data_IF_550974566697
#
_entry.id   IF_550974566697
#
_cell.length_a   1.000
_cell.length_b   1.000
_cell.length_c   1.000
_cell.angle_alpha   90.00
_cell.angle_beta   90.00
_cell.angle_gamma   90.00
#
_symmetry.space_group_name_H-M   'P 1'
#
loop_
_entity.id
_entity.type
_entity.pdbx_description
1 polymer ?
#
# COMPACT_ATOMS: atom_id res chain seq x y z
N UNK A 1 -0.69 0.83 -6.89
CA UNK A 1 -1.55 0.59 -5.20
C UNK A 1 -3.07 -0.43 -5.36
N UNK A 2 -3.92 0.22 -6.09
CA UNK A 2 -5.08 -0.73 -5.85
C UNK A 2 -5.04 -1.55 -6.46
N UNK A 3 -4.49 -2.01 -7.52
CA UNK A 3 -4.48 -3.86 -8.40
C UNK A 3 -3.55 -4.59 -7.48
N UNK A 4 -2.65 -4.08 -6.79
CA UNK A 4 -1.78 -4.63 -5.45
C UNK A 4 -1.74 -4.68 -3.98
N UNK A 5 -3.03 -4.32 -3.85
CA UNK A 5 -3.66 -4.22 -2.68
C UNK A 5 -4.81 -5.04 -2.07
N UNK A 6 -4.76 -5.93 -1.45
CA UNK A 6 -5.78 -7.00 -1.44
C UNK A 6 -6.52 -6.19 -0.46
N UNK A 7 -6.65 -5.36 0.28
CA UNK A 7 -7.93 -4.74 1.46
C UNK A 7 -8.73 -3.97 -0.31
N UNK A 8 -8.35 -3.71 -1.37
CA UNK A 8 -9.15 -3.05 -1.95
C UNK A 8 -9.88 -4.28 -3.34
N UNK A 9 -8.77 -5.16 -3.64
CA UNK A 9 -8.85 -6.02 -4.57
C UNK A 9 -10.23 -7.02 -3.87
N UNK A 10 -10.44 -7.64 -2.83
CA UNK A 10 -11.30 -8.57 -2.09
C UNK A 10 -12.33 -7.65 -2.43
N UNK A 11 -12.87 -6.63 -2.12
CA UNK A 11 -14.51 -5.84 -2.57
C UNK A 11 -14.31 -5.98 -3.87
N UNK A 12 -13.61 -5.45 -4.97
CA UNK A 12 -14.17 -5.32 -6.42
C UNK A 12 -14.28 -7.20 -6.95
N UNK A 13 -13.63 -8.15 -5.74
CA UNK A 13 -14.17 -10.14 -6.05
C UNK A 13 -15.65 -9.98 -5.17
N UNK A 14 -15.87 -9.25 -4.10
CA UNK A 14 -17.20 -9.53 -4.15
C UNK A 14 -18.64 -8.75 -4.44
N UNK A 15 -17.97 -7.57 -5.72
CA UNK A 15 -19.45 -7.65 -6.23
C UNK A 15 -20.37 -8.08 -7.42
N UNK A 16 -21.45 -8.05 -7.34
CA UNK A 16 -22.47 -8.89 -7.83
C UNK A 16 -22.11 -9.43 -9.29
N UNK A 17 -21.76 -8.88 -9.94
CA UNK A 17 -21.14 -8.48 -11.42
C UNK A 17 -20.29 -8.49 -11.76
N UNK A 18 -19.53 -8.79 -13.17
CA UNK A 18 -18.28 -8.13 -13.60
C UNK A 18 -17.96 -6.62 -13.99
N UNK A 19 -19.21 -6.13 -14.23
CA UNK A 19 -19.49 -5.00 -15.03
C UNK A 19 -19.33 -4.00 -13.67
N UNK A 20 -20.21 -4.71 -12.31
CA UNK A 20 -20.03 -3.67 -11.12
C UNK A 20 -18.45 -4.01 -10.64
N UNK A 21 -18.03 -5.20 -10.57
CA UNK A 21 -16.57 -4.90 -10.36
C UNK A 21 -15.31 -4.13 -10.84
N UNK A 22 -15.69 -4.16 -12.25
CA UNK A 22 -14.84 -3.12 -13.46
C UNK A 22 -15.18 -1.55 -12.69
N UNK A 23 -16.76 -1.24 -12.59
CA UNK A 23 -16.76 0.17 -12.18
C UNK A 23 -16.21 0.82 -10.84
N UNK A 24 -16.19 -0.04 -10.22
CA UNK A 24 -15.77 0.12 -8.58
C UNK A 24 -14.75 1.04 -8.22
N UNK A 25 -13.72 0.50 -9.21
CA UNK A 25 -12.04 1.54 -9.24
C UNK A 25 -12.38 2.88 -9.56
N UNK A 26 -13.04 2.87 -10.70
CA UNK A 26 -13.13 4.02 -11.92
C UNK A 26 -14.16 5.05 -11.18
N UNK A 27 -15.55 4.61 -10.45
CA UNK A 27 -16.39 5.44 -9.60
C UNK A 27 -15.64 5.84 -8.55
N UNK A 28 -14.67 5.20 -7.70
CA UNK A 28 -13.99 5.36 -6.15
C UNK A 28 -12.40 6.32 -6.92
N UNK A 29 -12.12 6.40 -7.79
CA UNK A 29 -11.25 7.07 -8.26
C UNK A 29 -11.69 8.78 -8.25
N UNK A 30 -12.84 9.18 -8.48
CA UNK A 30 -13.27 10.09 -8.30
C UNK A 30 -13.17 11.06 -7.02
N UNK A 31 -14.15 10.45 -6.20
CA UNK A 31 -13.49 10.74 -5.12
C UNK A 31 -12.59 11.01 -4.01
N UNK A 32 -11.39 9.70 -4.61
CA UNK A 32 -9.86 9.57 -4.55
C UNK A 32 -9.16 11.02 -4.63
N UNK A 33 -9.77 11.31 -5.95
CA UNK A 33 -8.77 12.92 -6.81
C UNK A 33 -9.15 13.57 -5.38
N UNK A 34 -10.10 14.18 -4.86
CA UNK A 34 -10.50 15.03 -3.97
C UNK A 34 -9.97 14.91 -2.33
N UNK A 35 -9.16 13.77 -2.12
CA UNK A 35 -8.45 13.58 -1.18
C UNK A 35 -7.38 14.50 -1.31
N UNK A 36 -6.75 14.79 -1.45
CA UNK A 36 -5.80 16.14 -1.60
C UNK A 36 -6.07 17.40 -1.32
N UNK A 37 -7.07 17.68 -1.64
CA UNK A 37 -8.15 18.83 -1.18
C UNK A 37 -8.18 18.66 0.43
N UNK A 38 -8.86 17.51 0.90
CA UNK A 38 -9.21 17.67 2.05
C UNK A 38 -8.32 17.17 3.10
N UNK A 39 -6.91 16.77 2.66
CA UNK A 39 -5.85 16.74 3.74
C UNK A 39 -4.78 17.76 3.05
N UNK A 40 -4.17 18.15 2.51
CA UNK A 40 -3.18 19.21 2.03
C UNK A 40 -3.61 20.71 2.29
N UNK A 41 -4.51 21.06 1.73
CA UNK A 41 -5.37 22.48 2.02
C UNK A 41 -5.30 22.52 3.92
N UNK A 42 -6.28 21.72 4.52
CA UNK A 42 -6.29 21.72 5.97
C UNK A 42 -4.73 22.12 6.52
N UNK A 43 -3.89 20.77 6.06
CA UNK A 43 -2.40 21.00 6.21
C UNK A 43 -1.58 22.45 6.38
N UNK A 44 -1.87 23.11 5.00
CA UNK A 44 -1.40 24.14 4.49
C UNK A 44 -1.73 25.54 5.48
N UNK A 45 -3.48 25.24 5.51
CA UNK A 45 -3.93 26.80 6.65
C UNK A 45 -3.45 26.00 8.07
N UNK A 46 -2.44 24.98 8.41
CA UNK A 46 -2.27 24.80 9.81
C UNK A 46 -1.12 25.75 10.28
N UNK A 47 -0.21 25.44 8.87
CA UNK A 47 1.03 26.14 9.03
C UNK A 47 1.04 27.61 8.69
N UNK A 48 -0.20 28.24 8.64
CA UNK A 48 -0.51 29.96 8.83
C UNK A 48 -1.43 29.98 9.89
N UNK A 49 -2.33 28.89 10.68
CA UNK A 49 -3.17 29.86 11.58
C UNK A 49 -2.28 29.20 12.90
N UNK A 50 -1.87 28.10 13.11
CA UNK A 50 -1.26 27.44 14.17
C UNK A 50 0.17 27.60 14.63
N UNK A 51 0.25 28.97 15.78
CA UNK A 51 1.41 29.42 15.89
C UNK A 51 2.52 28.28 16.44
N UNK A 52 2.72 26.94 16.69
CA UNK A 52 3.51 26.40 17.05
C UNK A 52 4.10 26.17 15.61
N UNK A 53 3.34 25.77 14.82
CA UNK A 53 3.38 25.24 13.13
C UNK A 53 4.18 26.30 12.43
N UNK A 54 3.99 27.48 12.52
CA UNK A 54 4.28 28.70 12.35
C UNK A 54 6.22 29.35 12.77
N UNK A 55 6.10 28.88 14.26
CA UNK A 55 7.61 28.54 15.07
C UNK A 55 8.75 27.59 14.64
N UNK A 56 7.43 26.32 14.43
CA UNK A 56 8.38 25.13 13.99
C UNK A 56 9.37 25.22 12.14
N UNK A 57 8.67 26.24 11.33
CA UNK A 57 8.86 26.36 10.13
C UNK A 57 9.87 27.84 10.30
N UNK A 58 9.71 28.63 10.98
CA UNK A 58 10.93 29.95 10.66
C UNK A 58 12.01 29.07 11.69
N UNK A 59 12.35 28.12 12.38
CA UNK A 59 13.43 27.94 13.15
C UNK A 59 14.03 26.79 12.37
N UNK A 60 13.43 26.40 10.79
CA UNK A 60 14.00 25.34 9.70
C UNK A 60 14.81 23.97 10.12
N UNK A 61 14.10 23.85 11.56
CA UNK A 61 14.69 22.66 12.51
C UNK A 61 13.29 21.22 11.85
N UNK A 62 13.30 20.24 11.46
CA UNK A 62 12.07 19.81 11.23
C UNK A 62 11.82 19.01 12.57
N UNK A 63 12.08 18.90 13.98
CA UNK A 63 11.36 19.13 14.70
C UNK A 63 12.48 19.39 16.72
N UNK A 64 11.70 19.83 17.46
CA UNK A 64 12.48 20.50 18.98
C UNK A 64 12.38 19.04 18.94
N UNK A 65 13.23 18.57 20.05
CA UNK A 65 13.48 17.23 20.60
C UNK A 65 11.79 17.72 22.05
N UNK A 66 10.97 16.57 21.72
CA UNK A 66 9.88 16.88 22.30
C UNK A 66 8.62 17.70 22.30
N UNK A 67 8.85 18.90 20.93
CA UNK A 67 8.46 19.61 20.17
C UNK A 67 6.89 19.02 19.32
N UNK A 68 6.42 19.88 19.27
CA UNK A 68 4.87 19.73 18.19
C UNK A 68 6.27 19.06 16.60
N UNK A 69 5.37 18.39 16.04
CA UNK A 69 5.69 18.13 14.54
C UNK A 69 4.75 18.51 13.41
N UNK A 70 5.12 18.23 12.08
CA UNK A 70 3.80 18.84 11.08
C UNK A 70 3.22 17.67 11.01
N UNK A 71 3.09 16.52 12.13
CA UNK A 71 2.12 15.13 11.90
C UNK A 71 1.11 15.53 12.84
N UNK A 72 1.42 16.70 13.93
CA UNK A 72 0.57 17.01 14.62
C UNK A 72 -0.87 18.55 14.04
N UNK A 73 -0.65 18.68 12.79
CA UNK A 73 -1.10 19.88 12.31
C UNK A 73 -2.59 19.50 11.92
N UNK A 74 -2.72 18.81 11.47
CA UNK A 74 -4.53 18.28 11.77
C UNK A 74 -5.14 18.61 12.95
N UNK A 75 -4.53 17.74 14.19
CA UNK A 75 -5.34 18.11 15.32
C UNK A 75 -4.81 19.31 16.08
N UNK A 76 -3.71 19.74 15.71
CA UNK A 76 -3.69 21.48 16.41
C UNK A 76 -4.63 22.32 15.77
N UNK A 77 -4.76 22.05 14.26
CA UNK A 77 -5.86 23.04 13.77
C UNK A 77 -7.23 23.01 14.07
N UNK A 78 -7.67 21.47 14.49
CA UNK A 78 -8.74 21.01 14.84
C UNK A 78 -9.56 21.60 16.15
N UNK A 79 -8.18 21.74 16.91
CA UNK A 79 -8.15 22.39 18.73
C UNK A 79 -8.62 23.90 18.63
N UNK A 80 -7.54 24.64 17.67
CA UNK A 80 -7.49 26.29 17.07
C UNK A 80 -8.83 26.77 16.62
N UNK A 81 -9.61 25.93 15.61
CA UNK A 81 -10.93 26.62 14.76
C UNK A 81 -12.22 25.88 15.33
N UNK A 82 -12.37 24.35 15.65
CA UNK A 82 -13.33 24.15 16.30
C UNK A 82 -13.77 23.84 17.57
N UNK A 83 -14.90 24.53 17.48
CA UNK A 83 -15.68 24.38 19.17
C UNK A 83 -15.78 23.60 19.52
N UNK A 84 -15.96 23.24 20.97
CA UNK A 84 -15.97 22.37 21.93
C UNK A 84 -16.76 21.46 21.71
N UNK A 85 -18.11 21.25 21.44
CA UNK A 85 -18.80 19.97 20.63
C UNK A 85 -18.48 19.46 19.11
N UNK A 86 -18.08 20.66 18.20
CA UNK A 86 -17.65 19.75 16.90
C UNK A 86 -16.17 19.35 17.21
N UNK A 87 -15.30 19.76 18.10
CA UNK A 87 -14.21 19.44 18.18
C UNK A 87 -14.06 17.92 18.47
N UNK A 88 -15.44 17.47 19.28
CA UNK A 88 -15.38 16.18 19.73
C UNK A 88 -16.15 14.95 19.07
N UNK A 89 -16.94 15.54 17.77
CA UNK A 89 -17.10 14.90 16.73
C UNK A 89 -16.17 14.40 15.67
N UNK A 90 -15.32 15.64 15.34
CA UNK A 90 -14.07 15.61 14.70
C UNK A 90 -13.26 14.41 14.77
N UNK A 91 -12.69 14.62 16.39
CA UNK A 91 -11.84 13.58 16.98
C UNK A 91 -12.56 12.08 17.17
N UNK A 92 -13.75 12.33 17.08
CA UNK A 92 -14.72 10.98 17.22
C UNK A 92 -14.29 10.54 15.42
N UNK A 93 -15.22 11.23 14.25
CA UNK A 93 -14.75 10.80 12.95
C UNK A 93 -13.55 10.13 12.98
N UNK A 94 -12.16 10.58 13.44
CA UNK A 94 -10.72 10.75 13.19
C UNK A 94 -10.21 9.13 14.01
N UNK A 95 -10.54 8.86 15.15
CA UNK A 95 -10.97 7.74 15.74
C UNK A 95 -11.43 6.60 14.93
N UNK A 96 -12.98 6.90 14.55
CA UNK A 96 -13.66 5.74 13.49
C UNK A 96 -12.82 5.30 12.37
N UNK A 97 -11.89 6.63 11.64
CA UNK A 97 -10.95 6.37 10.60
C UNK A 97 -10.01 5.40 10.48
N UNK A 98 -9.51 5.51 11.84
CA UNK A 98 -8.63 4.59 11.71
C UNK A 98 -9.23 3.69 12.17
N UNK A 99 -10.14 3.12 13.06
CA UNK A 99 -10.24 1.94 13.59
C UNK A 99 -10.90 1.30 12.04
N UNK A 100 -11.66 2.21 11.51
CA UNK A 100 -11.82 1.23 9.93
C UNK A 100 -10.82 0.48 9.08
N UNK A 101 -9.57 1.69 8.79
CA UNK A 101 -8.31 1.62 8.26
C UNK A 101 -7.44 -0.16 8.98
N UNK A 102 -7.31 0.42 10.15
CA UNK A 102 -7.04 -0.76 10.97
C UNK A 102 -7.51 -2.17 10.61
N UNK A 103 -8.57 -2.28 10.49
CA UNK A 103 -9.74 -3.21 10.26
C UNK A 103 -9.67 -3.82 9.47
N UNK A 104 -9.51 -3.13 7.90
CA UNK A 104 -9.43 -3.25 6.94
C UNK A 104 -7.83 -4.53 6.63
N UNK A 105 -6.84 -3.76 7.23
CA UNK A 105 -5.33 -3.99 7.00
C UNK A 105 -5.44 -5.49 7.36
N UNK A 106 -5.93 -5.38 9.00
CA UNK A 106 -5.22 -6.38 9.80
C UNK A 106 -6.34 -7.72 8.99
N UNK A 107 -7.45 -7.87 8.34
CA UNK A 107 -8.32 -8.76 7.56
C UNK A 107 -8.09 -8.93 6.54
N UNK A 108 -7.39 -7.87 5.82
CA UNK A 108 -6.42 -8.59 4.62
C UNK A 108 -5.25 -9.44 4.94
N UNK A 109 -4.01 -9.16 6.00
CA UNK A 109 -3.09 -9.61 6.47
C UNK A 109 -3.47 -11.15 6.83
N UNK A 110 -4.92 -11.01 7.89
CA UNK A 110 -5.13 -12.34 8.27
C UNK A 110 -5.91 -13.44 6.69
N UNK A 111 -6.49 -12.91 5.98
CA UNK A 111 -6.78 -13.53 4.23
C UNK A 111 -5.70 -14.12 3.87
N UNK A 112 -4.43 -13.41 3.53
CA UNK A 112 -3.50 -13.44 2.76
C UNK A 112 -2.67 -15.07 3.42
N UNK A 113 -2.34 -14.69 4.68
CA UNK A 113 -1.96 -15.45 5.80
C UNK A 113 -2.34 -16.83 5.96
N UNK A 114 -3.35 -16.58 6.19
CA UNK A 114 -4.60 -18.03 6.64
C UNK A 114 -4.44 -18.51 5.33
N UNK A 115 -4.95 -18.54 4.04
CA UNK A 115 -5.73 -19.29 2.92
C UNK A 115 -4.25 -19.15 2.13
N UNK A 116 -3.25 -18.11 1.67
CA UNK A 116 -2.05 -18.52 0.81
C UNK A 116 -0.96 -18.87 1.69
N UNK A 117 -0.68 -18.60 2.79
CA UNK A 117 0.26 -19.59 3.29
C UNK A 117 0.26 -20.44 4.04
N UNK A 118 -0.37 -20.66 5.19
CA UNK A 118 -1.14 -21.36 5.88
C UNK A 118 -2.15 -22.43 5.42
N UNK A 119 -3.00 -22.50 4.75
CA UNK A 119 -3.79 -23.50 4.17
C UNK A 119 -2.70 -24.13 2.89
N UNK A 120 -2.16 -23.25 1.90
CA UNK A 120 -1.51 -23.75 0.64
C UNK A 120 -0.16 -24.36 1.39
N UNK A 121 0.38 -23.78 2.45
CA UNK A 121 2.16 -24.18 2.28
C UNK A 121 2.07 -25.12 3.42
N UNK A 122 1.48 -24.45 4.67
CA UNK A 122 2.19 -25.27 5.85
C UNK A 122 1.04 -26.22 6.02
N UNK A 123 -0.40 -26.22 5.98
CA UNK A 123 -1.30 -27.13 6.64
C UNK A 123 -2.78 -27.38 5.75
N UNK A 124 -2.10 -27.96 4.27
CA UNK A 124 -2.92 -28.47 3.52
C UNK A 124 -4.36 -28.88 4.25
N UNK A 125 -5.33 -29.18 3.30
CA UNK A 125 -6.61 -30.42 3.77
C UNK A 125 -7.07 -29.99 5.32
N UNK A 126 -7.30 -29.36 5.86
CA UNK A 126 -7.90 -28.97 7.23
C UNK A 126 -9.60 -27.93 6.94
N UNK A 127 -10.23 -28.97 7.89
CA UNK A 127 -11.57 -27.90 7.90
C UNK A 127 -11.62 -26.40 8.04
N UNK A 128 -12.60 -26.08 7.48
CA UNK A 128 -12.57 -24.39 7.28
C UNK A 128 -12.79 -24.01 9.22
N UNK A 129 -13.29 -24.69 9.49
CA UNK A 129 -12.92 -24.29 11.43
C UNK A 129 -11.87 -24.04 11.74
N UNK A 130 -11.03 -25.05 11.37
CA UNK A 130 -9.33 -24.94 11.99
C UNK A 130 -8.77 -23.85 10.96
N UNK A 131 -9.53 -23.94 10.10
CA UNK A 131 -8.65 -22.11 9.45
C UNK A 131 -9.14 -20.67 10.19
N UNK A 132 -10.12 -20.59 10.17
CA UNK A 132 -11.37 -19.85 11.03
C UNK A 132 -10.51 -19.53 12.42
N UNK A 133 -9.94 -20.54 13.02
CA UNK A 133 -9.71 -20.92 13.93
C UNK A 133 -7.99 -19.85 13.67
N UNK A 134 -7.06 -19.97 13.29
CA UNK A 134 -5.67 -19.90 12.72
C UNK A 134 -6.25 -18.11 12.50
N UNK A 135 -7.17 -17.75 11.38
CA UNK A 135 -7.08 -16.61 11.36
C UNK A 135 -7.57 -15.78 12.65
N UNK A 136 -8.04 -15.94 13.39
CA UNK A 136 -8.39 -15.42 14.47
C UNK A 136 -6.93 -14.79 15.53
N UNK A 137 -6.05 -16.11 15.29
CA UNK A 137 -4.76 -16.25 16.02
C UNK A 137 -4.19 -15.12 15.42
N UNK A 138 -3.93 -15.16 13.92
CA UNK A 138 -3.61 -14.22 13.01
C UNK A 138 -3.51 -12.76 13.36
N UNK A 139 -5.07 -12.70 13.34
CA UNK A 139 -5.68 -11.19 13.48
C UNK A 139 -5.05 -10.21 14.93
N UNK A 140 -5.06 -11.23 16.07
CA UNK A 140 -4.84 -10.69 17.11
C UNK A 140 -2.97 -10.62 16.97
N UNK A 141 -1.74 -11.62 16.34
CA UNK A 141 -0.58 -11.66 16.13
C UNK A 141 -0.23 -10.04 15.05
N UNK A 142 -0.92 -10.23 14.26
CA UNK A 142 -1.25 -8.81 13.31
C UNK A 142 -1.26 -7.61 14.60
N UNK A 143 -2.26 -7.58 15.05
CA UNK A 143 -2.82 -6.30 16.29
C UNK A 143 -1.08 -5.85 16.94
N UNK A 144 -1.17 -7.07 17.47
CA UNK A 144 0.11 -6.50 18.55
C UNK A 144 1.57 -6.35 17.32
N UNK A 145 1.65 -7.09 16.10
CA UNK A 145 2.65 -6.80 15.17
C UNK A 145 2.58 -5.08 14.69
N UNK A 146 1.27 -4.46 14.65
CA UNK A 146 0.76 -3.25 14.16
C UNK A 146 1.47 -2.06 15.28
N UNK A 147 1.37 -2.79 16.81
CA UNK A 147 1.49 -1.97 17.41
C UNK A 147 3.57 -1.87 17.88
N UNK A 148 3.77 -3.19 17.67
CA UNK A 148 5.07 -3.44 17.80
C UNK A 148 5.98 -2.05 16.70
N UNK A 149 5.37 -2.01 15.47
CA UNK A 149 5.55 -1.25 14.21
C UNK A 149 5.25 -0.05 14.58
N UNK A 150 4.10 0.41 15.26
CA UNK A 150 3.74 1.88 15.67
C UNK A 150 4.90 2.64 16.39
N UNK A 151 5.60 1.79 17.14
CA UNK A 151 6.93 2.28 17.90
C UNK A 151 7.96 2.31 16.95
N UNK A 152 8.16 1.91 16.20
CA UNK A 152 9.28 1.92 14.88
C UNK A 152 9.11 2.93 14.25
N UNK A 153 7.43 3.19 13.70
CA UNK A 153 7.46 4.59 13.12
C UNK A 153 7.04 5.86 14.05
N UNK A 154 6.65 6.09 14.96
CA UNK A 154 6.87 7.05 15.98
C UNK A 154 7.89 8.05 16.38
N UNK A 155 9.37 6.97 15.89
CA UNK A 155 10.73 7.60 15.80
C UNK A 155 10.73 8.48 14.72
N UNK A 156 9.64 8.33 13.63
CA UNK A 156 10.18 9.06 12.09
C UNK A 156 9.26 10.99 12.53
N UNK A 157 10.42 11.69 11.69
CA UNK A 157 10.11 13.16 12.18
C UNK A 157 8.92 13.65 11.08
N UNK A 158 8.73 12.75 10.06
CA UNK A 158 7.54 12.55 9.13
C UNK A 158 7.26 11.41 8.48
N UNK A 159 5.77 11.12 9.45
CA UNK A 159 5.42 10.31 9.02
C UNK A 159 4.81 9.19 7.58
N UNK A 160 4.62 10.72 6.79
CA UNK A 160 4.05 10.81 5.09
C UNK A 160 5.59 10.27 4.84
N UNK A 161 6.55 10.69 5.05
CA UNK A 161 8.27 10.58 4.27
C UNK A 161 8.09 9.14 4.86
N UNK A 162 8.01 8.46 5.54
CA UNK A 162 7.92 7.08 6.49
C UNK A 162 7.28 5.92 5.54
N UNK A 163 5.99 6.58 5.26
CA UNK A 163 5.33 5.61 4.41
C UNK A 163 5.32 5.73 2.70
N UNK A 164 6.19 6.63 2.27
CA UNK A 164 6.36 6.76 1.25
C UNK A 164 7.76 6.04 0.86
N UNK A 165 8.49 5.63 1.56
CA UNK A 165 9.67 5.08 1.44
C UNK A 165 9.11 3.39 1.43
N UNK A 166 8.45 2.99 2.82
CA UNK A 166 7.90 1.53 2.24
C UNK A 166 7.50 1.79 1.33
N UNK A 167 6.76 1.92 0.52
CA UNK A 167 5.78 1.82 -0.44
C UNK A 167 6.84 1.73 -1.48
N UNK A 168 7.64 2.12 -1.72
CA UNK A 168 9.48 2.65 -2.63
C UNK A 168 9.63 0.99 -2.54
N UNK A 169 9.74 0.20 -1.29
CA UNK A 169 10.79 -1.13 -1.10
C UNK A 169 9.37 -2.24 -2.04
N UNK A 170 8.48 -2.12 -1.33
CA UNK A 170 7.63 -3.01 -1.42
C UNK A 170 6.61 -2.99 -2.42
N UNK A 171 5.32 -1.91 -2.87
CA UNK A 171 4.42 -1.63 -3.90
C UNK A 171 5.46 -1.18 -5.59
N UNK A 172 6.31 -0.59 -5.35
CA UNK A 172 6.99 -0.10 -7.08
C UNK A 172 7.31 -1.62 -7.79
N UNK A 173 8.24 -2.20 -6.90
CA UNK A 173 8.63 -3.58 -7.40
C UNK A 173 7.26 -4.83 -7.68
N UNK A 174 6.14 -4.54 -6.69
CA UNK A 174 5.39 -5.40 -6.93
C UNK A 174 4.41 -5.13 -7.82
N UNK A 175 4.06 -4.01 -8.03
CA UNK A 175 3.62 -3.73 -9.43
C UNK A 175 3.99 -4.04 -10.86
N UNK A 176 5.45 -3.63 -10.41
CA UNK A 176 6.29 -4.39 -11.60
C UNK A 176 6.31 -5.44 -12.12
N UNK A 177 6.35 -6.58 -11.18
CA UNK A 177 6.10 -7.72 -11.64
C UNK A 177 4.74 -8.08 -11.54
N UNK A 178 3.56 -7.38 -11.09
CA UNK A 178 1.87 -7.74 -11.47
C UNK A 178 1.63 -7.39 -13.08
N UNK A 179 2.66 -6.12 -13.26
CA UNK A 179 2.20 -5.57 -14.92
C UNK A 179 2.78 -6.75 -15.72
N UNK A 180 3.93 -7.18 -15.22
CA UNK A 180 4.77 -8.18 -16.56
C UNK A 180 3.94 -9.76 -16.57
N UNK A 181 3.62 -10.02 -15.04
CA UNK A 181 2.61 -11.53 -15.22
C UNK A 181 1.12 -11.18 -15.75
N UNK A 182 0.75 -9.69 -16.13
CA UNK A 182 -0.82 -9.79 -16.32
C UNK A 182 -0.94 -9.77 -17.75
N UNK A 183 0.33 -9.13 -18.69
CA UNK A 183 0.50 -8.83 -19.84
C UNK A 183 1.39 -9.61 -20.65
N UNK A 184 2.69 -10.13 -19.96
CA UNK A 184 3.51 -10.72 -20.72
C UNK A 184 3.28 -12.05 -20.23
N UNK A 185 3.40 -12.96 -21.79
CA UNK A 185 3.04 -14.54 -21.58
C UNK A 185 4.46 -15.49 -20.96
N UNK A 186 5.57 -15.10 -21.42
CA UNK A 186 6.78 -15.22 -20.92
C UNK A 186 7.00 -15.15 -19.50
N UNK A 187 6.08 -14.56 -18.38
CA UNK A 187 6.67 -14.31 -16.88
C UNK A 187 6.47 -15.71 -16.40
N UNK A 188 7.49 -15.72 -15.64
CA UNK A 188 7.85 -17.19 -14.77
C UNK A 188 8.01 -17.11 -13.48
N UNK A 189 7.70 -17.81 -12.42
CA UNK A 189 7.57 -17.80 -11.11
C UNK A 189 9.11 -16.86 -10.73
N UNK A 190 9.71 -18.12 -11.04
CA UNK A 190 11.32 -17.59 -10.59
C UNK A 190 11.50 -16.55 -10.84
N UNK A 191 11.65 -15.49 -12.33
CA UNK A 191 11.34 -14.06 -12.56
C UNK A 191 10.55 -13.27 -11.68
N UNK A 192 9.27 -13.69 -11.46
CA UNK A 192 8.64 -12.94 -10.32
C UNK A 192 9.07 -12.36 -8.92
N UNK A 193 9.92 -13.74 -8.27
CA UNK A 193 10.74 -13.57 -7.22
C UNK A 193 11.91 -13.15 -6.55
N UNK A 194 12.73 -13.01 -8.20
CA UNK A 194 14.24 -12.24 -8.80
C UNK A 194 13.62 -11.14 -8.68
N UNK A 195 12.70 -10.60 -9.66
CA UNK A 195 12.73 -9.23 -9.94
C UNK A 195 12.06 -8.73 -8.62
N UNK A 196 10.73 -9.34 -8.13
CA UNK A 196 10.77 -8.73 -6.40
C UNK A 196 11.80 -7.87 -5.48
N UNK A 197 12.38 -9.12 -5.43
CA UNK A 197 13.75 -9.06 -4.51
C UNK A 197 14.60 -7.87 -4.92
N UNK A 198 15.15 -8.04 -6.23
CA UNK A 198 15.97 -7.10 -6.63
C UNK A 198 15.71 -5.54 -7.24
N UNK A 199 14.76 -5.12 -7.03
CA UNK A 199 13.75 -4.45 -7.02
C UNK A 199 13.63 -3.75 -5.73
N UNK A 200 13.25 -4.48 -4.87
CA UNK A 200 13.48 -3.73 -3.27
C UNK A 200 14.85 -3.77 -2.95
N UNK A 201 15.84 -4.18 -3.46
CA UNK A 201 17.66 -4.04 -2.90
C UNK A 201 17.81 -2.69 -3.56
N UNK A 202 17.06 -2.89 -5.08
CA UNK A 202 16.99 -1.34 -5.77
C UNK A 202 17.07 0.11 -4.94
N UNK A 203 15.75 0.03 -4.50
CA UNK A 203 14.94 1.01 -3.43
C UNK A 203 15.62 0.95 -2.11
N UNK A 204 16.14 0.55 -1.76
CA UNK A 204 16.85 0.43 -0.64
C UNK A 204 18.35 0.47 -0.23
N UNK A 205 19.00 0.50 -1.81
CA UNK A 205 20.50 1.20 -2.00
C UNK A 205 20.38 2.68 -2.52
N UNK A 206 18.93 2.68 -2.66
CA UNK A 206 18.79 4.35 -3.71
C UNK A 206 18.14 5.35 -1.41
N UNK A 207 17.43 4.25 -1.10
CA UNK A 207 17.40 5.34 0.10
C UNK A 207 18.81 5.15 1.35
N UNK A 208 19.50 4.18 1.27
CA UNK A 208 21.20 4.56 1.87
C UNK A 208 21.52 5.57 1.07
N UNK A 209 21.38 5.64 -0.27
CA UNK A 209 22.35 7.07 -0.92
C UNK A 209 22.28 8.17 -0.62
N UNK A 210 21.03 8.31 -0.58
CA UNK A 210 20.15 9.34 -0.08
C UNK A 210 20.29 9.69 1.66
N UNK A 211 20.14 8.95 2.16
CA UNK A 211 20.83 8.95 3.99
C UNK A 211 22.39 8.91 4.33
N UNK A 212 23.33 8.73 3.19
CA UNK A 212 25.01 9.17 3.42
C UNK A 212 24.89 10.70 2.52
N UNK A 213 24.02 11.54 1.98
CA UNK A 213 23.93 12.87 1.54
C UNK A 213 24.94 12.38 -0.38
N UNK A 214 25.08 11.15 -0.56
CA UNK A 214 25.89 11.44 -1.49
C UNK A 214 24.76 11.74 -3.07
N UNK A 215 23.44 11.24 -2.55
CA UNK A 215 22.07 12.01 -3.52
C UNK A 215 21.86 13.22 -2.93
N UNK A 216 22.15 14.23 -3.22
CA UNK A 216 21.90 15.79 -2.60
C UNK A 216 20.11 15.54 -3.28
N UNK A 217 18.92 15.23 -2.42
CA UNK A 217 17.63 15.63 -2.84
C UNK A 217 16.92 15.24 -1.63
N UNK A 218 15.77 15.73 -1.34
CA UNK A 218 14.55 15.58 -0.48
C UNK A 218 14.61 14.35 -0.03
N UNK A 219 14.03 13.73 1.14
CA UNK A 219 13.87 12.56 1.51
C UNK A 219 12.46 12.39 0.36
N UNK A 220 11.48 13.12 0.19
CA UNK A 220 10.56 12.62 -0.63
C UNK A 220 10.74 12.33 -2.09
N UNK A 221 11.87 13.35 -2.23
CA UNK A 221 12.47 12.78 -4.07
C UNK A 221 13.24 11.71 -4.13
N UNK A 222 13.84 11.46 -3.02
CA UNK A 222 14.72 9.72 -2.86
C UNK A 222 13.76 8.98 -2.57
N UNK A 223 12.53 9.01 -1.87
CA UNK A 223 11.52 8.00 -2.25
C UNK A 223 11.09 7.70 -3.37
N UNK A 224 10.85 8.83 -4.18
CA UNK A 224 10.43 8.81 -5.70
C UNK A 224 11.51 7.99 -6.56
N UNK A 225 12.71 8.76 -6.50
CA UNK A 225 13.70 8.20 -7.43
C UNK A 225 13.70 6.51 -6.66
N UNK A 226 14.05 5.82 -5.67
CA UNK A 226 13.75 4.69 -5.05
C UNK A 226 12.60 3.86 -5.72
N UNK A 227 11.50 4.41 -5.61
CA UNK A 227 10.30 3.31 -6.42
C UNK A 227 10.54 3.44 -7.87
N UNK A 228 11.07 4.29 -8.07
CA UNK A 228 11.61 4.53 -9.94
C UNK A 228 12.00 3.43 -10.57
N UNK A 229 13.36 3.17 -9.40
CA UNK A 229 14.44 2.22 -9.52
C UNK A 229 13.83 1.11 -8.78
N UNK A 230 13.45 0.96 -8.31
CA UNK A 230 12.88 -0.53 -7.84
C UNK A 230 11.80 -0.92 -8.84
N UNK A 231 11.29 -0.11 -9.28
CA UNK A 231 10.16 -0.59 -10.78
C UNK A 231 11.58 -1.27 -11.76
N UNK A 232 11.95 0.07 -12.48
CA UNK A 232 12.47 -0.41 -13.49
C UNK A 232 14.07 -1.71 -13.06
N UNK A 233 14.66 -1.89 -12.19
CA UNK A 233 15.37 -3.27 -11.82
C UNK A 233 14.77 -3.82 -11.70
N UNK A 234 12.93 -4.02 -11.05
CA UNK A 234 12.64 -5.43 -10.89
C UNK A 234 11.77 -5.98 -12.32
N UNK A 235 11.73 -5.11 -13.16
CA UNK A 235 11.35 -5.07 -14.54
C UNK A 235 12.47 -5.31 -15.13
N UNK A 236 13.68 -5.23 -15.51
CA UNK A 236 14.72 -5.46 -15.78
C UNK A 236 15.57 -6.84 -15.77
N UNK A 237 15.66 -7.31 -14.01
CA UNK A 237 15.85 -8.57 -13.60
C UNK A 237 14.46 -9.27 -13.96
N UNK A 238 13.22 -9.48 -13.60
CA UNK A 238 12.11 -9.91 -14.25
C UNK A 238 12.13 -10.79 -15.84
N UNK A 239 13.02 -9.87 -16.84
CA UNK A 239 12.89 -10.31 -18.56
C UNK A 239 13.65 -10.74 -18.72
N UNK A 240 15.15 -10.78 -17.94
CA UNK A 240 16.20 -11.52 -18.00
C UNK A 240 15.87 -13.12 -17.47
N UNK A 241 15.79 -13.21 -16.14
CA UNK A 241 15.18 -14.09 -15.60
C UNK A 241 13.95 -15.33 -16.55
N UNK A 242 13.29 -14.72 -17.18
CA UNK A 242 12.47 -15.38 -17.82
C UNK A 242 12.83 -15.47 -18.91
N UNK A 243 13.98 -14.85 -19.41
CA UNK A 243 14.56 -15.33 -20.56
C UNK A 243 15.55 -16.75 -20.39
N UNK A 244 15.99 -16.68 -19.28
CA UNK A 244 16.64 -18.36 -19.26
C UNK A 244 15.90 -19.28 -18.27
N UNK A 245 14.47 -19.02 -18.07
CA UNK A 245 13.61 -19.82 -17.32
C UNK A 245 12.21 -20.73 -18.26
N UNK A 246 11.70 -21.48 -17.67
CA UNK A 246 10.86 -22.44 -19.38
C UNK A 246 9.46 -21.79 -19.13
N UNK A 247 9.26 -21.16 -19.90
CA UNK A 247 7.72 -20.44 -20.00
C UNK A 247 6.42 -21.50 -19.73
N UNK A 248 5.37 -21.08 -18.47
CA UNK A 248 4.16 -22.17 -18.90
C UNK A 248 3.60 -22.35 -19.90
N UNK A 249 2.69 -22.79 -20.34
CA UNK A 249 1.81 -23.39 -21.44
C UNK A 249 0.80 -22.45 -21.64
N UNK A 250 0.55 -22.28 -22.52
CA UNK A 250 -1.05 -21.03 -23.01
C UNK A 250 -1.91 -21.61 -22.52
N UNK A 251 -2.18 -23.16 -22.29
CA UNK A 251 -3.40 -23.73 -21.59
C UNK A 251 -2.78 -23.13 -20.02
N UNK A 252 -2.11 -23.27 -19.39
CA UNK A 252 -1.99 -22.94 -18.02
C UNK A 252 -1.55 -21.38 -17.54
N UNK A 253 -1.68 -20.87 -18.81
CA UNK A 253 -1.83 -19.45 -18.47
C UNK A 253 -2.97 -18.42 -18.86
N UNK A 254 -4.44 -19.80 -19.44
CA UNK A 254 -5.39 -18.82 -19.86
C UNK A 254 -6.44 -18.48 -18.21
N UNK A 255 -6.42 -17.46 -18.80
CA UNK A 255 -7.12 -16.78 -17.91
C UNK A 255 -6.22 -16.15 -16.68
N UNK A 256 -5.16 -16.18 -17.04
CA UNK A 256 -4.31 -15.75 -15.66
C UNK A 256 -3.74 -14.19 -16.97
N UNK A 257 -2.98 -14.66 -18.13
CA UNK A 257 -2.44 -13.46 -18.85
C UNK A 257 -3.68 -12.66 -19.80
N UNK A 258 -3.85 -11.42 -19.63
CA UNK A 258 -4.92 -10.50 -20.67
C UNK A 258 -5.36 -11.40 -21.82
N UNK A 259 -4.24 -11.87 -22.99
CA UNK A 259 -3.86 -11.95 -24.15
C UNK A 259 -4.39 -13.35 -24.49
N UNK A 260 -4.85 -14.10 -23.32
CA UNK A 260 -5.39 -15.59 -23.21
C UNK A 260 -6.37 -15.48 -22.50
N UNK A 261 -7.11 -14.51 -21.99
CA UNK A 261 -8.27 -14.41 -21.43
C UNK A 261 -9.52 -14.53 -22.01
N UNK A 262 -10.46 -15.70 -22.19
CA UNK A 262 -11.37 -15.45 -22.95
C UNK A 262 -12.32 -14.29 -23.25
N UNK A 263 -12.76 -14.22 -24.70
CA UNK A 263 -13.52 -13.18 -25.10
C UNK A 263 -14.65 -13.09 -24.66
N UNK A 264 -15.54 -13.50 -23.75
CA UNK A 264 -16.63 -13.86 -23.37
C UNK A 264 -16.12 -13.44 -21.46
N UNK A 265 -15.36 -13.75 -21.25
CA UNK A 265 -15.10 -12.84 -19.62
C UNK A 265 -14.47 -11.37 -20.01
N UNK A 266 -14.30 -11.19 -20.77
CA UNK A 266 -13.84 -9.51 -21.49
C UNK A 266 -15.12 -8.76 -21.68
N UNK A 267 -16.03 -9.50 -22.00
CA UNK A 267 -17.59 -9.06 -22.58
C UNK A 267 -18.38 -8.76 -21.21
N UNK A 268 -19.53 -8.30 -21.32
CA UNK A 268 -20.42 -8.60 -20.20
C UNK A 268 -21.66 -9.37 -20.17
N UNK A 269 -21.43 -10.28 -21.36
CA UNK A 269 -22.13 -11.34 -21.32
C UNK A 269 -21.95 -12.77 -20.52
N UNK A 270 -21.06 -12.56 -19.63
CA UNK A 270 -20.56 -13.64 -18.84
C UNK A 270 -20.61 -13.62 -17.39
N UNK A 271 -21.76 -13.42 -17.42
CA UNK A 271 -22.66 -13.29 -16.06
C UNK A 271 -24.02 -13.54 -15.73
N UNK A 272 -24.40 -14.79 -16.50
CA UNK A 272 -25.61 -15.47 -16.43
C UNK A 272 -25.60 -16.05 -15.17
N UNK A 273 -25.64 -16.72 -14.16
CA UNK A 273 -26.00 -17.42 -13.08
C UNK A 273 -26.07 -16.72 -11.97
#
# INVERSE_FOLDING_TARGET
YWTTNFAEVQRALSARSMSAARRTPIIGAFPKALIPLVVVVPGMVAGVLVPQLVALKQSGTDAPEGGVTYNDALTLLMGEVLPNGLLGVALAGLLAAFMAGMAANVSSLNTVFTYDLWQDWIRPGRSDRYYLQVGRVVTVVGCLLAIGTAFIASGSQNLMDYIQTLFSFFNAPLFAIFILGLFWKRMTGPAGWTGLVGGTLAAVVVDRLVAADVIDVSSQAGSFIGASSAFVVGVVIAIIVSSFTTPKTDEELRGLVWALTPKEARTHEAVGV
#
